data_IF_888661136634
#
_entry.id   IF_888661136634
#
_cell.length_a   1.000
_cell.length_b   1.000
_cell.length_c   1.000
_cell.angle_alpha   90.00
_cell.angle_beta   90.00
_cell.angle_gamma   90.00
#
_symmetry.space_group_name_H-M   'P 1'
#
loop_
_entity.id
_entity.type
_entity.pdbx_description
1 polymer ?
#
# COMPACT_ATOMS: atom_id res chain seq x y z
N UNK A 1 -2.35 42.21 27.34
CA UNK A 1 -4.28 41.80 26.91
C UNK A 1 -4.12 42.16 25.35
N UNK A 2 -3.66 41.14 24.66
CA UNK A 2 -3.76 40.96 23.26
C UNK A 2 -4.80 40.38 22.78
N UNK A 3 -5.94 41.12 21.84
CA UNK A 3 -7.32 40.69 21.68
C UNK A 3 -7.04 39.43 20.90
N UNK A 4 -6.71 38.13 21.10
CA UNK A 4 -7.10 37.10 20.31
C UNK A 4 -8.23 37.03 19.65
N UNK A 5 -8.41 38.05 18.70
CA UNK A 5 -9.77 37.70 17.59
C UNK A 5 -9.43 36.52 16.93
N UNK A 6 -10.70 35.48 16.91
CA UNK A 6 -10.74 33.96 16.64
C UNK A 6 -10.60 34.72 15.39
N UNK A 7 -10.18 33.86 14.47
CA UNK A 7 -9.67 34.06 13.09
C UNK A 7 -10.77 32.83 12.55
N UNK A 8 -10.99 32.97 11.65
CA UNK A 8 -12.43 32.44 11.00
C UNK A 8 -11.82 30.89 10.16
N UNK A 9 -9.98 30.97 9.65
CA UNK A 9 -9.38 30.06 9.44
C UNK A 9 -9.27 30.35 7.79
N UNK A 10 -10.67 31.16 7.10
CA UNK A 10 -11.36 31.33 5.72
C UNK A 10 -10.61 32.45 5.75
N UNK A 11 -9.18 32.46 4.10
CA UNK A 11 -8.82 33.66 3.85
C UNK A 11 -9.31 34.05 2.96
N UNK A 12 -10.70 35.08 3.05
CA UNK A 12 -11.32 36.12 2.06
C UNK A 12 -10.17 36.86 1.24
N UNK A 13 -9.31 37.23 1.34
CA UNK A 13 -8.40 37.53 0.22
C UNK A 13 -8.42 36.96 -0.75
N UNK A 14 -8.49 35.76 -0.52
CA UNK A 14 -8.29 34.44 -1.96
C UNK A 14 -9.28 34.00 -2.87
N UNK A 15 -10.50 34.78 -1.93
CA UNK A 15 -11.62 34.79 -3.31
C UNK A 15 -11.50 35.52 -4.29
N UNK A 16 -11.90 34.28 -5.29
CA UNK A 16 -12.08 35.61 -6.57
C UNK A 16 -13.49 36.09 -6.69
N UNK A 17 -14.01 37.50 -6.06
CA UNK A 17 -14.89 37.79 -6.40
C UNK A 17 -15.35 38.21 -7.60
N UNK A 18 -14.80 38.04 -8.75
CA UNK A 18 -15.11 38.15 -10.08
C UNK A 18 -15.53 37.34 -10.68
N UNK A 19 -15.89 36.10 -10.25
CA UNK A 19 -16.44 35.21 -10.55
C UNK A 19 -18.06 34.60 -8.86
N UNK A 20 -18.98 34.96 -9.48
CA UNK A 20 -19.88 34.53 -8.86
C UNK A 20 -20.18 33.53 -8.08
N UNK A 21 -19.93 32.85 -6.53
CA UNK A 21 -20.34 32.04 -5.74
C UNK A 21 -21.53 31.03 -6.24
N UNK A 22 -22.71 31.68 -7.38
CA UNK A 22 -23.51 30.89 -7.43
C UNK A 22 -23.99 30.07 -8.94
N UNK A 23 -22.33 30.46 -9.44
CA UNK A 23 -22.25 30.27 -10.80
C UNK A 23 -21.24 28.82 -10.64
N UNK A 24 -20.02 29.45 -9.97
CA UNK A 24 -18.63 28.41 -9.93
C UNK A 24 -18.56 28.60 -8.32
N UNK A 25 -18.81 28.38 -7.28
CA UNK A 25 -18.73 28.13 -6.32
C UNK A 25 -16.58 27.75 -6.17
N UNK A 26 -16.81 26.60 -6.89
CA UNK A 26 -15.15 26.58 -6.57
C UNK A 26 -14.01 27.21 -7.08
N UNK A 27 -14.70 27.69 -8.42
CA UNK A 27 -13.18 28.56 -8.69
C UNK A 27 -13.38 29.71 -7.67
N UNK A 28 -14.66 30.29 -7.46
CA UNK A 28 -14.75 31.55 -6.70
C UNK A 28 -13.96 31.51 -4.93
N UNK A 29 -13.91 30.18 -4.53
CA UNK A 29 -12.73 29.80 -3.60
C UNK A 29 -11.71 29.86 -3.78
N UNK A 30 -11.09 29.67 -4.79
CA UNK A 30 -9.99 28.81 -5.38
C UNK A 30 -9.51 29.57 -6.63
N UNK A 31 -10.02 30.46 -7.03
CA UNK A 31 -9.38 31.02 -8.43
C UNK A 31 -7.80 31.85 -8.52
N UNK A 32 -8.18 32.68 -7.27
CA UNK A 32 -6.73 33.59 -7.19
C UNK A 32 -5.37 32.40 -6.83
N UNK A 33 -5.65 31.65 -6.17
CA UNK A 33 -4.88 30.64 -5.58
C UNK A 33 -4.46 29.68 -7.36
N UNK A 34 -5.48 29.30 -7.52
CA UNK A 34 -5.41 28.61 -9.32
C UNK A 34 -3.94 29.39 -10.15
N UNK A 35 -4.48 30.05 -9.83
CA UNK A 35 -4.14 31.39 -10.97
C UNK A 35 -2.56 31.61 -10.79
N UNK A 36 -1.99 31.66 -9.46
CA UNK A 36 -0.40 32.14 -8.92
C UNK A 36 0.04 30.78 -8.74
N UNK A 37 -0.70 29.47 -8.68
CA UNK A 37 0.00 28.53 -8.04
C UNK A 37 0.39 27.22 -9.42
N UNK A 38 1.61 26.97 -9.07
CA UNK A 38 2.34 25.71 -10.47
C UNK A 38 1.95 24.47 -9.46
N UNK A 39 1.86 23.58 -10.23
CA UNK A 39 1.88 22.22 -9.72
C UNK A 39 3.47 21.89 -10.02
N UNK A 40 3.96 21.75 -8.82
CA UNK A 40 5.63 21.04 -8.68
C UNK A 40 5.66 19.57 -9.55
N UNK A 41 7.07 19.63 -10.25
CA UNK A 41 7.20 18.95 -11.29
C UNK A 41 7.27 17.43 -10.93
N UNK A 42 7.38 17.15 -9.58
CA UNK A 42 7.53 16.02 -8.87
C UNK A 42 5.88 15.41 -8.56
N UNK A 43 4.94 15.79 -8.79
CA UNK A 43 3.66 16.03 -8.62
C UNK A 43 2.71 15.74 -9.95
N UNK A 44 1.90 15.06 -9.82
CA UNK A 44 0.54 14.96 -10.87
C UNK A 44 -0.70 15.95 -10.50
N UNK A 45 -0.61 16.13 -9.12
CA UNK A 45 -1.83 17.27 -8.67
C UNK A 45 -1.31 17.60 -7.49
N UNK A 46 -1.99 19.12 -7.08
CA UNK A 46 -1.63 19.94 -5.75
C UNK A 46 -2.64 20.77 -5.15
N UNK A 47 -2.31 21.08 -3.84
CA UNK A 47 -3.48 21.38 -3.49
C UNK A 47 -3.18 21.52 -1.60
N UNK A 48 -3.86 22.02 -0.78
CA UNK A 48 -3.46 22.05 0.55
C UNK A 48 -3.27 20.92 1.51
N UNK A 49 -3.69 19.90 1.39
CA UNK A 49 -3.27 18.47 1.77
C UNK A 49 -1.83 18.33 1.42
N UNK A 50 -1.31 18.59 0.00
CA UNK A 50 0.10 17.98 0.09
C UNK A 50 0.80 19.15 0.21
N UNK A 51 0.53 20.78 0.24
CA UNK A 51 1.48 21.27 1.25
C UNK A 51 1.43 21.37 2.77
N UNK A 52 0.58 20.64 3.47
CA UNK A 52 0.74 20.44 4.89
C UNK A 52 1.42 19.11 5.02
N UNK A 53 1.48 18.18 3.93
CA UNK A 53 2.13 16.90 3.74
C UNK A 53 3.61 17.15 3.54
N UNK A 54 3.67 18.02 3.04
CA UNK A 54 5.52 18.60 2.83
C UNK A 54 6.06 18.97 3.89
N UNK A 55 5.09 19.88 4.88
CA UNK A 55 5.43 20.36 6.03
C UNK A 55 5.50 19.25 6.83
N UNK A 56 4.80 17.86 6.94
CA UNK A 56 5.38 17.09 7.43
C UNK A 56 6.04 16.32 7.32
N UNK A 57 6.46 16.23 6.26
CA UNK A 57 7.44 15.31 5.55
C UNK A 57 8.89 16.13 5.93
N UNK A 58 9.11 17.28 6.09
CA UNK A 58 10.40 17.86 6.65
C UNK A 58 10.34 17.70 8.25
N UNK A 59 9.50 17.83 8.46
CA UNK A 59 9.55 17.42 10.19
C UNK A 59 10.14 15.73 10.59
N UNK A 60 9.52 15.06 9.63
CA UNK A 60 9.63 13.48 9.83
C UNK A 60 11.26 13.74 9.11
N UNK A 61 11.34 14.09 7.98
CA UNK A 61 13.05 14.04 7.82
C UNK A 61 14.10 14.39 8.95
N UNK A 62 14.10 15.79 9.76
CA UNK A 62 14.18 16.10 10.06
C UNK A 62 14.84 15.44 12.31
N UNK A 63 13.00 14.51 12.22
CA UNK A 63 13.48 13.39 13.01
C UNK A 63 14.19 12.22 12.68
N UNK A 64 14.25 12.28 10.78
CA UNK A 64 15.33 10.54 10.69
C UNK A 64 16.50 10.85 10.71
N UNK A 65 17.09 12.22 10.24
CA UNK A 65 18.29 12.77 10.22
C UNK A 65 19.07 12.55 11.88
N UNK A 66 18.05 12.86 13.07
CA UNK A 66 18.76 12.82 14.41
C UNK A 66 18.80 11.32 14.81
N UNK A 67 17.65 10.41 14.17
CA UNK A 67 17.62 9.47 14.48
C UNK A 67 19.15 8.59 14.01
N UNK A 68 19.66 8.89 13.48
CA UNK A 68 21.10 8.20 12.91
C UNK A 68 22.42 8.02 13.88
N UNK A 69 22.04 9.11 15.01
CA UNK A 69 22.50 9.07 15.79
C UNK A 69 22.05 8.27 17.00
N UNK A 70 21.07 7.86 17.12
CA UNK A 70 20.45 7.14 17.88
C UNK A 70 21.52 6.07 18.85
N UNK A 71 21.29 5.81 20.10
CA UNK A 71 22.06 4.48 20.34
C UNK A 71 21.64 3.22 19.64
N UNK A 72 23.02 2.27 19.55
CA UNK A 72 22.50 0.71 18.88
C UNK A 72 21.25 0.17 19.56
N UNK A 73 20.44 -0.58 18.91
CA UNK A 73 19.72 -1.42 19.47
C UNK A 73 18.25 -0.88 19.72
N UNK A 74 18.13 0.76 19.55
CA UNK A 74 16.68 1.07 19.60
C UNK A 74 16.34 1.67 18.68
N UNK A 75 15.05 1.76 18.63
CA UNK A 75 13.89 1.92 17.72
C UNK A 75 14.37 3.19 16.73
N UNK A 76 15.00 4.29 17.26
CA UNK A 76 15.62 5.53 16.72
C UNK A 76 16.73 5.34 15.32
N UNK A 77 17.72 4.30 16.11
CA UNK A 77 18.74 4.05 15.28
C UNK A 77 18.24 2.85 13.98
N UNK A 78 17.15 2.12 14.25
CA UNK A 78 16.77 1.44 13.34
C UNK A 78 16.27 2.36 12.35
N UNK A 79 15.50 3.49 12.66
CA UNK A 79 14.77 4.64 11.58
C UNK A 79 16.08 5.05 11.19
N UNK A 80 16.81 5.65 11.36
CA UNK A 80 18.22 6.08 11.15
C UNK A 80 18.91 4.79 9.95
N UNK A 81 19.21 4.14 10.50
CA UNK A 81 20.12 3.07 9.22
C UNK A 81 19.14 2.66 8.14
N UNK A 82 17.64 2.34 8.69
CA UNK A 82 17.05 2.05 7.25
C UNK A 82 17.12 3.14 6.11
N UNK A 83 17.10 4.77 6.15
CA UNK A 83 17.26 5.52 5.47
C UNK A 83 18.68 5.51 5.51
N UNK A 84 19.83 5.80 5.89
CA UNK A 84 20.99 5.90 5.75
C UNK A 84 21.27 4.67 4.32
N UNK A 85 20.97 3.68 4.51
CA UNK A 85 21.20 2.60 3.68
C UNK A 85 20.34 2.53 2.80
N UNK A 86 19.52 3.20 2.24
CA UNK A 86 18.42 4.10 1.05
C UNK A 86 19.19 5.03 0.40
N UNK A 87 20.02 5.85 1.30
CA UNK A 87 20.91 7.20 1.18
C UNK A 87 22.30 6.98 0.25
N UNK A 88 22.71 5.46 0.45
CA UNK A 88 24.09 5.23 -0.21
C UNK A 88 24.15 4.94 -1.45
N UNK A 89 23.71 5.51 -2.05
CA UNK A 89 23.77 5.63 -3.34
C UNK A 89 25.05 5.03 -4.38
N UNK A 90 26.18 5.36 -4.04
CA UNK A 90 27.67 4.78 -4.44
C UNK A 90 27.34 3.20 -4.23
N UNK A 91 26.91 2.96 -3.16
CA UNK A 91 27.32 1.54 -2.62
C UNK A 91 25.86 0.59 -3.72
N UNK A 92 24.19 1.43 -3.50
CA UNK A 92 23.34 1.21 -4.47
C UNK A 92 23.74 0.54 -6.21
N UNK A 93 24.75 1.83 -6.17
CA UNK A 93 24.88 1.70 -7.73
C UNK A 93 26.37 0.56 -7.93
N UNK A 94 27.03 0.32 -7.33
CA UNK A 94 28.13 -0.52 -7.22
C UNK A 94 27.42 -1.73 -7.14
N UNK A 95 26.46 -2.23 -6.47
CA UNK A 95 25.92 -3.28 -6.28
C UNK A 95 25.28 -3.67 -7.31
N UNK A 96 23.96 -2.91 -8.20
CA UNK A 96 23.57 -2.82 -9.49
C UNK A 96 22.18 -3.65 -9.05
N UNK A 97 22.40 -5.14 -10.33
CA UNK A 97 21.17 -6.20 -9.73
C UNK A 97 21.64 -7.35 -8.88
N UNK A 98 23.04 -6.99 -8.31
CA UNK A 98 23.69 -8.44 -6.96
C UNK A 98 22.96 -8.68 -6.52
N UNK A 99 21.98 -8.02 -5.23
CA UNK A 99 21.05 -7.75 -4.36
C UNK A 99 19.67 -9.05 -4.68
N UNK A 100 19.60 -9.09 -6.00
CA UNK A 100 18.33 -9.59 -6.18
C UNK A 100 19.01 -10.66 -7.04
N UNK A 101 19.90 -11.28 -7.09
CA UNK A 101 20.43 -12.21 -8.14
C UNK A 101 20.37 -13.52 -7.47
N UNK A 102 20.30 -13.22 -6.36
CA UNK A 102 19.62 -14.78 -5.61
C UNK A 102 18.11 -15.72 -6.07
N UNK A 103 17.62 -14.42 -5.99
CA UNK A 103 16.37 -14.36 -5.79
C UNK A 103 15.63 -14.75 -7.13
N UNK A 104 16.21 -14.01 -8.18
CA UNK A 104 15.76 -14.36 -9.76
C UNK A 104 16.51 -15.86 -9.98
N UNK A 105 17.93 -16.33 -9.50
CA UNK A 105 18.42 -17.54 -9.75
C UNK A 105 17.07 -18.68 -8.91
N UNK A 106 16.38 -18.64 -8.23
CA UNK A 106 15.59 -19.10 -7.56
C UNK A 106 14.69 -19.46 -8.90
N UNK A 107 14.03 -18.37 -8.75
CA UNK A 107 12.81 -18.34 -10.03
C UNK A 107 13.45 -19.04 -11.34
N UNK A 108 14.26 -19.22 -11.46
CA UNK A 108 15.20 -19.75 -13.23
C UNK A 108 15.05 -21.17 -12.93
N UNK A 109 15.32 -21.50 -11.67
CA UNK A 109 15.33 -23.22 -11.78
C UNK A 109 13.58 -23.71 -10.97
N UNK A 110 13.01 -23.05 -11.23
CA UNK A 110 11.53 -23.57 -11.25
C UNK A 110 10.89 -24.23 -12.65
N UNK A 111 10.66 -26.04 -11.81
CA UNK A 111 10.94 -27.04 -13.48
C UNK A 111 9.30 -27.75 -13.24
N UNK A 112 8.60 -27.42 -12.12
CA UNK A 112 7.33 -28.03 -11.97
C UNK A 112 6.40 -26.99 -11.78
N UNK A 113 5.11 -27.24 -11.90
CA UNK A 113 4.33 -26.00 -11.03
C UNK A 113 4.23 -26.40 -9.43
N UNK A 114 4.71 -27.40 -8.93
CA UNK A 114 4.62 -27.48 -6.66
C UNK A 114 6.14 -26.51 -6.90
N UNK A 115 7.47 -26.83 -7.59
CA UNK A 115 8.17 -25.64 -7.87
C UNK A 115 7.94 -24.59 -7.97
N UNK A 116 6.93 -23.92 -8.72
CA UNK A 116 6.45 -22.49 -9.12
C UNK A 116 6.08 -22.22 -7.64
N UNK A 117 5.26 -22.65 -7.32
CA UNK A 117 4.04 -22.52 -5.71
C UNK A 117 4.86 -22.10 -4.48
N UNK A 118 6.02 -23.52 -4.61
CA UNK A 118 6.81 -23.48 -3.59
C UNK A 118 7.76 -21.89 -3.54
N UNK A 119 8.56 -21.46 -4.42
CA UNK A 119 8.90 -20.14 -4.90
C UNK A 119 8.41 -18.89 -4.40
N UNK A 120 7.24 -19.07 -5.49
CA UNK A 120 6.41 -18.15 -4.84
C UNK A 120 6.21 -17.40 -3.76
N UNK A 121 5.75 -18.74 -2.72
CA UNK A 121 5.12 -18.56 -1.15
C UNK A 121 7.02 -17.39 -0.99
N UNK A 122 7.73 -18.74 -1.09
CA UNK A 122 9.00 -17.88 -0.50
C UNK A 122 9.19 -16.14 -0.41
N UNK A 123 8.54 -16.41 -2.40
CA UNK A 123 9.09 -14.79 -2.43
C UNK A 123 7.95 -13.45 -1.75
N UNK A 124 6.87 -14.17 -2.03
CA UNK A 124 5.86 -13.47 -1.51
C UNK A 124 6.18 -12.48 -0.02
N UNK A 125 5.98 -14.09 0.74
CA UNK A 125 6.23 -13.65 2.21
C UNK A 125 7.60 -12.51 2.47
N UNK A 126 8.77 -12.17 1.70
CA UNK A 126 9.75 -10.99 1.26
C UNK A 126 9.31 -10.15 1.01
N UNK A 127 8.23 -10.05 0.44
CA UNK A 127 7.48 -8.53 -0.47
C UNK A 127 7.11 -8.97 -1.93
N UNK A 128 7.47 -9.90 -2.46
CA UNK A 128 7.10 -9.52 -3.87
C UNK A 128 5.98 -10.03 -3.93
N UNK A 129 5.41 -9.64 -5.36
CA UNK A 129 3.88 -9.66 -5.39
C UNK A 129 3.76 -11.25 -6.37
N UNK A 130 2.32 -11.41 -5.56
CA UNK A 130 1.88 -12.86 -6.41
C UNK A 130 1.19 -12.55 -7.03
N UNK A 131 0.67 -13.84 -7.56
CA UNK A 131 -1.50 -14.03 -7.87
C UNK A 131 -2.25 -13.69 -7.34
N UNK A 132 -1.89 -13.72 -5.96
CA UNK A 132 -3.10 -13.44 -5.17
C UNK A 132 -2.18 -11.92 -4.04
N UNK A 133 -3.32 -11.42 -3.76
CA UNK A 133 -3.41 -9.98 -2.91
C UNK A 133 -3.42 -10.54 -1.66
N UNK A 134 -2.41 -10.90 0.01
CA UNK A 134 -2.86 -11.34 1.09
C UNK A 134 -2.68 -10.45 1.88
N UNK A 135 -3.72 -9.85 2.76
CA UNK A 135 -3.79 -8.99 3.82
C UNK A 135 -5.28 -9.82 4.95
N UNK A 136 -4.85 -9.44 6.32
CA UNK A 136 -5.79 -9.09 7.35
C UNK A 136 -6.82 -8.60 7.16
N UNK A 137 -7.99 -8.39 7.67
CA UNK A 137 -9.03 -7.39 7.97
C UNK A 137 -9.90 -7.70 8.90
N UNK A 138 -10.48 -7.00 9.40
CA UNK A 138 -11.46 -7.49 10.34
C UNK A 138 -13.34 -8.25 9.06
N UNK A 139 -13.48 -9.63 9.72
CA UNK A 139 -14.92 -10.38 9.39
C UNK A 139 -16.06 -9.35 8.71
N UNK A 140 -16.44 -9.00 7.95
CA UNK A 140 -17.85 -8.16 8.21
C UNK A 140 -19.21 -8.85 8.27
N UNK A 141 -18.87 -10.34 8.07
CA UNK A 141 -20.02 -11.13 8.74
C UNK A 141 -20.38 -11.42 10.16
N UNK A 142 -18.90 -11.50 10.91
CA UNK A 142 -18.32 -11.27 12.14
C UNK A 142 -17.33 -10.22 13.00
N UNK A 143 -17.68 -8.73 12.71
CA UNK A 143 -16.98 -7.82 13.27
C UNK A 143 -15.84 -7.92 14.27
N UNK A 144 -15.93 -9.47 15.26
CA UNK A 144 -14.94 -9.13 16.07
C UNK A 144 -14.13 -10.35 16.14
N UNK A 145 -13.79 -10.66 14.37
CA UNK A 145 -12.89 -11.74 14.38
C UNK A 145 -11.99 -10.87 13.27
N UNK A 146 -10.71 -11.61 13.39
CA UNK A 146 -9.94 -11.17 12.06
C UNK A 146 -10.22 -12.61 10.87
N UNK A 147 -10.03 -12.43 9.59
CA UNK A 147 -9.75 -13.45 8.80
C UNK A 147 -8.99 -13.23 7.69
N UNK A 148 -7.91 -13.98 7.26
CA UNK A 148 -7.36 -13.66 5.74
C UNK A 148 -8.34 -13.41 4.58
N UNK A 149 -7.89 -12.50 3.92
CA UNK A 149 -8.48 -12.26 2.54
C UNK A 149 -7.60 -12.58 1.89
N UNK A 150 -8.15 -13.22 -0.10
CA UNK A 150 -7.44 -13.49 -1.12
C UNK A 150 -7.89 -12.39 -2.27
N UNK A 151 -7.18 -11.78 -2.28
CA UNK A 151 -7.66 -10.84 -3.37
C UNK A 151 -6.63 -11.52 -4.59
N UNK A 152 -7.54 -10.98 -6.30
CA UNK A 152 -6.60 -11.54 -7.44
C UNK A 152 -5.41 -10.74 -7.33
N UNK A 153 -4.48 -11.07 -7.97
CA UNK A 153 -3.50 -10.27 -8.36
C UNK A 153 -2.65 -10.78 -9.36
N UNK A 154 -1.24 -10.21 -9.47
CA UNK A 154 -0.14 -10.60 -10.47
C UNK A 154 -0.11 -10.16 -11.61
N UNK A 155 -0.81 -9.09 -11.97
CA UNK A 155 -0.79 -8.42 -12.78
C UNK A 155 0.05 -6.82 -12.81
N UNK A 156 0.95 -6.85 -13.88
CA UNK A 156 1.77 -5.31 -14.06
C UNK A 156 1.40 -4.05 -14.60
N UNK A 157 -0.07 -4.45 -14.79
CA UNK A 157 -0.52 -3.08 -15.89
C UNK A 157 -1.99 -2.27 -14.13
N UNK A 158 -2.17 -1.58 -14.17
CA UNK A 158 -3.23 -1.15 -13.22
C UNK A 158 -4.40 -2.19 -12.94
N UNK A 159 -4.84 -2.63 -13.96
CA UNK A 159 -6.05 -3.84 -13.96
C UNK A 159 -6.41 -3.93 -15.14
N UNK A 160 -7.01 -5.17 -15.33
CA UNK A 160 -7.42 -5.81 -16.17
C UNK A 160 -8.11 -5.65 -17.95
N UNK A 161 -8.84 -4.16 -17.78
CA UNK A 161 -9.03 -3.38 -19.01
C UNK A 161 -7.76 -3.42 -19.77
N UNK A 162 -6.54 -2.72 -19.10
CA UNK A 162 -5.38 -2.51 -19.56
C UNK A 162 -5.17 -3.06 -20.54
N UNK A 163 -5.19 -4.66 -20.30
CA UNK A 163 -5.05 -5.88 -21.28
C UNK A 163 -6.30 -6.10 -22.35
N UNK A 164 -7.14 -5.42 -21.91
CA UNK A 164 -7.76 -6.11 -23.59
C UNK A 164 -8.61 -4.69 -23.84
N UNK A 165 -8.68 -3.59 -23.45
CA UNK A 165 -9.29 -2.64 -24.35
C UNK A 165 -8.19 -1.54 -25.25
N UNK A 166 -8.74 -1.25 -26.49
CA UNK A 166 -8.34 -0.70 -27.69
C UNK A 166 -7.44 0.37 -27.00
N UNK A 167 -8.07 1.45 -26.48
CA UNK A 167 -7.36 2.82 -25.61
C UNK A 167 -6.20 2.62 -25.06
N UNK A 168 -5.93 1.50 -24.53
CA UNK A 168 -4.51 1.28 -23.89
C UNK A 168 -3.82 0.85 -24.62
N UNK A 169 -3.47 -0.04 -26.15
CA UNK A 169 -3.27 -0.38 -27.09
C UNK A 169 -1.32 0.33 -26.84
N UNK A 170 -1.43 1.79 -26.70
CA UNK A 170 -0.22 2.07 -27.01
C UNK A 170 0.61 1.91 -25.34
N UNK A 171 -0.54 2.09 -24.32
CA UNK A 171 0.36 1.77 -23.17
C UNK A 171 0.67 0.19 -23.05
N UNK A 172 0.16 -0.89 -23.62
CA UNK A 172 0.82 -2.26 -23.80
C UNK A 172 1.82 -2.08 -24.66
N UNK A 173 2.23 -1.55 -25.70
CA UNK A 173 3.38 -1.32 -26.42
C UNK A 173 4.44 -1.28 -25.41
N UNK A 174 4.41 0.31 -24.58
CA UNK A 174 5.43 0.73 -23.63
C UNK A 174 5.55 -0.13 -22.53
N UNK A 175 4.54 -0.72 -22.07
CA UNK A 175 4.59 -1.76 -20.70
C UNK A 175 5.99 -3.33 -21.33
N UNK A 176 5.51 -3.61 -22.25
CA UNK A 176 6.43 -4.75 -23.31
C UNK A 176 7.86 -4.38 -23.54
N UNK A 177 8.20 -2.96 -23.50
CA UNK A 177 9.45 -2.48 -23.93
C UNK A 177 9.87 -2.01 -22.27
N UNK A 178 9.18 -1.78 -20.98
CA UNK A 178 10.00 -1.44 -20.29
C UNK A 178 10.37 -2.81 -19.44
N UNK A 179 9.38 -3.95 -19.79
CA UNK A 179 9.53 -4.96 -19.15
C UNK A 179 11.25 -5.85 -19.54
N UNK A 180 11.17 -6.11 -21.05
CA UNK A 180 11.96 -6.26 -22.02
C UNK A 180 13.53 -5.23 -21.11
N UNK A 181 13.37 -4.21 -21.20
CA UNK A 181 14.31 -3.36 -20.71
C UNK A 181 14.64 -3.63 -19.51
N UNK A 182 14.07 -3.52 -18.29
CA UNK A 182 13.88 -4.14 -16.71
C UNK A 182 14.74 -5.32 -16.81
N UNK A 183 14.33 -6.49 -17.59
CA UNK A 183 15.03 -7.81 -17.67
C UNK A 183 16.58 -7.91 -17.90
N UNK A 184 16.83 -7.06 -18.81
CA UNK A 184 18.22 -6.35 -19.69
C UNK A 184 18.96 -5.83 -18.59
N UNK A 185 18.52 -5.05 -17.87
CA UNK A 185 19.23 -4.13 -16.43
C UNK A 185 19.42 -5.22 -15.83
N UNK A 186 18.46 -5.94 -15.42
CA UNK A 186 18.70 -7.65 -14.73
C UNK A 186 19.72 -8.70 -14.91
N UNK A 187 19.95 -8.21 -16.11
CA UNK A 187 21.28 -9.47 -17.06
C UNK A 187 20.99 -10.95 -17.25
N UNK A 188 19.56 -10.74 -17.63
CA UNK A 188 18.83 -11.77 -18.27
C UNK A 188 19.06 -12.24 -19.40
N UNK A 189 19.59 -13.12 -20.12
CA UNK A 189 19.21 -13.41 -21.55
C UNK A 189 17.66 -13.59 -21.77
N UNK A 190 17.89 -13.04 -23.18
CA UNK A 190 16.99 -12.91 -24.46
C UNK A 190 15.98 -12.09 -23.73
N UNK A 191 15.65 -10.98 -23.13
CA UNK A 191 15.12 -10.63 -22.51
C UNK A 191 13.51 -9.72 -23.49
N UNK A 192 13.79 -9.94 -24.75
CA UNK A 192 12.58 -9.41 -25.42
C UNK A 192 11.84 -10.43 -25.67
N UNK A 193 12.16 -11.53 -26.01
CA UNK A 193 11.17 -13.21 -26.00
C UNK A 193 10.49 -13.33 -24.43
N UNK A 194 11.54 -13.32 -23.35
CA UNK A 194 11.16 -13.63 -21.92
C UNK A 194 9.69 -12.48 -21.64
N UNK A 195 10.38 -10.72 -21.92
CA UNK A 195 8.99 -9.50 -22.03
C UNK A 195 7.89 -9.84 -22.82
N UNK A 196 7.85 -10.80 -23.83
CA UNK A 196 6.82 -10.98 -24.71
C UNK A 196 6.06 -12.34 -23.90
N UNK A 197 6.80 -13.34 -23.24
CA UNK A 197 6.12 -14.28 -22.72
C UNK A 197 5.40 -13.95 -21.23
N UNK A 198 5.74 -13.12 -20.62
CA UNK A 198 5.49 -12.06 -19.09
C UNK A 198 3.76 -11.45 -19.83
N UNK A 199 3.85 -10.75 -20.47
CA UNK A 199 2.90 -10.05 -20.94
C UNK A 199 1.87 -10.67 -21.90
N UNK A 200 2.20 -12.11 -22.60
CA UNK A 200 0.94 -13.13 -22.45
C UNK A 200 0.78 -13.72 -21.78
N UNK A 201 1.15 -13.78 -20.67
CA UNK A 201 0.93 -14.44 -19.31
C UNK A 201 -0.02 -13.84 -18.23
N UNK A 202 0.25 -12.31 -18.51
CA UNK A 202 -0.44 -11.47 -17.59
C UNK A 202 -1.59 -11.15 -18.48
N UNK A 203 -1.34 -11.19 -19.64
CA UNK A 203 -3.17 -11.43 -20.82
C UNK A 203 -3.82 -12.40 -20.43
N UNK A 204 -3.32 -12.96 -20.34
CA UNK A 204 -4.47 -14.69 -19.98
C UNK A 204 -4.88 -14.67 -18.44
N UNK A 205 -4.20 -14.44 -17.67
CA UNK A 205 -4.33 -14.08 -16.10
C UNK A 205 -5.82 -12.78 -15.94
N UNK A 206 -5.78 -11.75 -16.92
CA UNK A 206 -6.28 -10.84 -17.03
C UNK A 206 -7.98 -10.99 -16.77
N UNK A 207 -7.58 -12.52 -18.59
CA UNK A 207 -9.24 -12.81 -18.67
C UNK A 207 -10.16 -13.12 -17.28
N UNK A 208 -9.27 -14.03 -16.55
CA UNK A 208 -9.91 -14.25 -15.22
C UNK A 208 -10.45 -13.01 -14.16
N UNK A 209 -9.60 -11.73 -14.04
CA UNK A 209 -9.64 -10.74 -13.28
C UNK A 209 -11.09 -10.23 -13.28
N UNK A 210 -11.70 -10.20 -12.64
CA UNK A 210 -13.10 -9.04 -11.94
C UNK A 210 -12.31 -7.62 -12.83
N UNK A 211 -13.49 -6.97 -12.94
CA UNK A 211 -13.04 -5.31 -13.12
C UNK A 211 -13.27 -4.83 -12.27
N UNK A 212 -13.23 -3.10 -12.04
CA UNK A 212 -12.69 -2.50 -10.91
C UNK A 212 -14.16 -2.08 -10.29
N UNK A 213 -15.30 -2.58 -11.05
CA UNK A 213 -16.67 -1.39 -10.20
C UNK A 213 -17.37 -2.96 -9.81
N UNK A 214 -16.84 -4.73 -10.18
CA UNK A 214 -17.22 -5.48 -9.26
C UNK A 214 -16.75 -5.65 -8.39
N UNK A 215 -15.51 -5.75 -8.43
CA UNK A 215 -14.41 -5.51 -6.92
C UNK A 215 -14.55 -4.75 -6.19
N UNK A 216 -15.76 -3.42 -6.03
CA UNK A 216 -16.08 -2.55 -5.09
C UNK A 216 -17.42 -3.14 -4.66
N UNK A 217 -17.90 -4.02 -5.23
CA UNK A 217 -19.31 -4.52 -4.89
C UNK A 217 -18.75 -5.39 -3.44
N UNK A 218 -19.11 -5.15 -2.07
CA UNK A 218 -18.66 -6.14 -0.96
C UNK A 218 -19.42 -6.98 -0.90
N UNK A 219 -20.92 -7.20 -1.29
CA UNK A 219 -21.32 -8.41 -1.39
C UNK A 219 -20.91 -9.30 -1.97
N UNK A 220 -20.29 -9.39 -3.74
CA UNK A 220 -19.87 -10.12 -4.32
C UNK A 220 -18.68 -10.77 -3.70
N UNK A 221 -17.99 -9.63 -2.92
CA UNK A 221 -16.30 -10.18 -2.99
C UNK A 221 -16.10 -10.47 -1.35
N UNK A 222 -17.24 -11.03 -0.40
CA UNK A 222 -17.36 -11.60 0.51
C UNK A 222 -17.82 -13.23 0.82
N UNK A 223 -16.38 -13.82 0.13
CA UNK A 223 -16.83 -14.82 0.47
C UNK A 223 -15.94 -15.75 1.11
N UNK A 224 -16.53 -16.22 2.27
CA UNK A 224 -15.83 -16.92 3.51
C UNK A 224 -16.23 -18.26 3.62
N UNK A 225 -14.92 -19.11 3.54
CA UNK A 225 -15.11 -20.60 3.19
C UNK A 225 -13.27 -20.85 4.10
N UNK A 226 -13.89 -22.28 4.10
CA UNK A 226 -12.42 -23.21 4.87
C UNK A 226 -11.50 -23.30 3.92
N UNK A 227 -10.67 -23.18 4.29
CA UNK A 227 -8.86 -22.89 3.23
C UNK A 227 -9.42 -24.58 2.01
N UNK A 228 -9.73 -25.40 2.80
CA UNK A 228 -9.82 -26.94 2.09
C UNK A 228 -11.02 -26.86 0.44
N UNK A 229 -12.05 -25.87 0.97
CA UNK A 229 -12.84 -25.86 0.14
C UNK A 229 -12.32 -24.42 -1.02
N UNK A 230 -11.01 -23.68 -0.44
CA UNK A 230 -10.98 -22.78 -1.24
C UNK A 230 -9.99 -23.15 -2.49
N UNK A 231 -9.00 -24.15 -1.55
CA UNK A 231 -7.76 -25.29 -2.24
C UNK A 231 -8.72 -25.65 -3.52
N UNK A 232 -10.03 -26.38 -3.29
CA UNK A 232 -10.34 -26.81 -4.20
C UNK A 232 -11.14 -25.91 -5.41
N UNK A 233 -11.18 -24.90 -5.25
CA UNK A 233 -11.33 -24.05 -6.53
C UNK A 233 -10.27 -23.97 -7.15
N UNK A 234 -9.30 -24.60 -7.16
CA UNK A 234 -8.27 -24.21 -7.67
C UNK A 234 -7.65 -25.25 -8.90
N UNK A 235 -8.88 -26.54 -8.67
CA UNK A 235 -9.22 -27.32 -9.08
C UNK A 235 -7.68 -28.39 -8.92
N UNK A 236 -6.87 -29.00 -10.58
CA UNK A 236 -5.77 -29.81 -9.65
C UNK A 236 -4.67 -29.02 -9.16
N UNK A 237 -4.88 -27.72 -9.03
CA UNK A 237 -3.59 -26.86 -8.09
C UNK A 237 -3.61 -27.34 -7.13
N UNK A 238 -2.67 -28.30 -6.29
CA UNK A 238 -2.68 -27.78 -4.71
C UNK A 238 -1.91 -26.77 -4.32
N UNK A 239 -2.48 -25.83 -3.80
CA UNK A 239 -2.10 -24.32 -3.25
C UNK A 239 -1.63 -24.41 -1.70
N UNK A 240 -1.55 -25.86 -1.16
CA UNK A 240 -1.18 -26.15 0.08
C UNK A 240 0.71 -25.90 0.04
N UNK A 241 1.19 -26.33 -0.87
CA UNK A 241 2.32 -25.79 -1.46
C UNK A 241 2.70 -25.08 -1.78
N UNK A 242 1.90 -23.99 -1.62
CA UNK A 242 2.30 -22.03 -1.79
C UNK A 242 1.64 -21.87 -0.10
N UNK A 243 0.98 -22.23 0.57
CA UNK A 243 0.55 -22.04 1.63
C UNK A 243 2.07 -22.19 2.32
N UNK A 244 2.66 -23.28 2.11
CA UNK A 244 3.67 -24.12 3.09
C UNK A 244 4.98 -23.30 3.18
N UNK A 245 5.04 -22.87 1.89
CA UNK A 245 6.14 -21.69 1.78
C UNK A 245 6.01 -20.20 2.05
N UNK A 246 4.88 -20.44 1.99
CA UNK A 246 4.41 -18.55 2.43
C UNK A 246 4.91 -18.41 4.00
N UNK A 247 4.96 -19.85 4.88
CA UNK A 247 5.25 -19.75 6.18
C UNK A 247 4.58 -19.07 6.86
N UNK A 248 3.10 -19.17 6.96
CA UNK A 248 1.84 -18.84 7.47
C UNK A 248 1.73 -19.42 8.73
N UNK A 249 1.91 -19.05 10.40
CA UNK A 249 1.33 -19.52 11.29
C UNK A 249 -0.07 -20.32 11.51
N UNK A 250 0.52 -21.71 12.51
CA UNK A 250 -0.64 -22.55 12.30
C UNK A 250 -1.73 -21.69 12.70
N UNK A 251 -3.26 -23.05 11.88
CA UNK A 251 -4.45 -22.05 11.95
C UNK A 251 -5.05 -20.26 11.28
N UNK A 252 -3.89 -19.65 10.65
CA UNK A 252 -4.12 -18.46 10.28
C UNK A 252 -4.96 -18.89 8.82
N UNK A 253 -4.80 -20.01 8.25
CA UNK A 253 -5.48 -20.24 7.25
C UNK A 253 -6.86 -21.07 7.37
N UNK A 254 -7.19 -21.10 8.65
CA UNK A 254 -8.52 -22.06 8.74
C UNK A 254 -10.02 -21.86 8.03
N UNK A 255 -10.03 -20.37 8.32
CA UNK A 255 -10.93 -20.27 6.98
C UNK A 255 -10.34 -19.03 6.91
N UNK A 256 -10.89 -18.53 5.34
CA UNK A 256 -10.41 -17.39 4.44
C UNK A 256 -11.74 -16.97 3.38
N UNK A 257 -11.56 -15.54 3.34
CA UNK A 257 -12.09 -14.85 2.40
C UNK A 257 -11.74 -14.71 1.58
N UNK A 258 -11.88 -15.57 0.12
CA UNK A 258 -12.04 -15.42 -0.98
C UNK A 258 -12.32 -14.40 -2.10
N UNK A 259 -12.30 -13.33 -2.38
CA UNK A 259 -12.58 -12.48 -2.79
C UNK A 259 -13.28 -12.41 -3.80
N UNK A 260 -12.69 -13.29 -4.95
CA UNK A 260 -13.12 -13.60 -6.40
C UNK A 260 -12.86 -14.98 -6.36
N UNK A 261 -14.09 -15.64 -6.56
CA UNK A 261 -14.15 -17.36 -6.74
C UNK A 261 -13.66 -17.87 -7.82
N UNK A 262 -14.25 -17.23 -8.73
CA UNK A 262 -13.56 -17.17 -10.56
C UNK A 262 -12.60 -16.91 -10.61
N UNK A 263 -11.53 -16.00 -10.54
CA UNK A 263 -10.74 -16.38 -10.22
C UNK A 263 -9.51 -17.33 -10.35
N UNK A 264 -9.85 -17.57 -8.67
CA UNK A 264 -8.93 -18.75 -7.92
C UNK A 264 -9.27 -19.99 -9.47
N UNK A 265 -10.54 -20.03 -9.54
CA UNK A 265 -11.11 -21.26 -10.37
C UNK A 265 -10.21 -20.89 -11.82
N UNK A 266 -10.01 -19.94 -12.52
CA UNK A 266 -9.43 -19.41 -13.71
C UNK A 266 -7.72 -20.21 -13.43
N UNK A 267 -7.25 -20.10 -12.25
CA UNK A 267 -5.72 -20.36 -12.20
C UNK A 267 -5.53 -21.98 -12.89
N UNK A 268 -6.67 -22.50 -12.81
CA UNK A 268 -5.82 -24.07 -13.25
C UNK A 268 -5.88 -24.14 -14.91
N UNK A 269 -6.37 -23.00 -15.20
CA UNK A 269 -6.07 -22.86 -16.83
C UNK A 269 -4.74 -22.28 -17.52
N UNK A 270 -4.31 -21.32 -16.44
CA UNK A 270 -2.86 -20.73 -16.47
C UNK A 270 -1.61 -21.35 -15.82
N UNK A 271 -1.73 -21.73 -14.69
CA UNK A 271 -0.87 -23.11 -13.79
C UNK A 271 -0.77 -24.02 -14.58
N UNK A 272 -0.62 -23.97 -15.85
CA UNK A 272 -0.25 -25.58 -16.43
C UNK A 272 0.97 -25.64 -16.73
N UNK A 273 1.67 -26.72 -16.87
CA UNK A 273 2.94 -27.13 -17.26
C UNK A 273 3.33 -26.66 -18.50
N UNK A 274 2.59 -26.14 -20.07
CA UNK A 274 3.11 -25.42 -21.15
C UNK A 274 3.61 -23.96 -20.41
N UNK A 275 2.78 -23.62 -19.90
CA UNK A 275 2.92 -21.82 -18.99
C UNK A 275 4.70 -22.13 -18.38
N UNK A 276 4.55 -22.90 -17.81
CA UNK A 276 5.96 -23.06 -17.05
C UNK A 276 7.15 -22.40 -17.43
N UNK A 277 7.36 -21.85 -18.81
CA UNK A 277 8.74 -21.28 -18.95
C UNK A 277 8.05 -19.94 -18.90
N UNK A 278 6.82 -19.28 -19.01
CA UNK A 278 6.01 -17.88 -18.54
C UNK A 278 6.29 -17.48 -16.80
N UNK A 279 5.89 -18.19 -16.55
CA UNK A 279 5.67 -18.19 -15.07
C UNK A 279 7.25 -18.66 -15.19
N UNK A 280 7.92 -18.95 -15.04
CA UNK A 280 9.32 -18.28 -14.54
C UNK A 280 10.15 -17.33 -14.54
N UNK A 281 9.28 -16.60 -16.30
CA UNK A 281 10.27 -15.29 -16.46
C UNK A 281 9.44 -14.57 -15.54
N UNK A 282 8.27 -14.47 -15.83
CA UNK A 282 7.23 -13.96 -14.72
C UNK A 282 7.72 -14.12 -13.11
N UNK A 283 7.75 -14.74 -12.83
CA UNK A 283 8.55 -14.76 -11.11
C UNK A 283 9.83 -13.87 -11.04
N UNK A 284 10.72 -13.88 -12.04
CA UNK A 284 12.17 -13.22 -12.27
C UNK A 284 11.65 -11.69 -12.26
N UNK A 285 10.28 -11.38 -13.39
CA UNK A 285 9.91 -10.13 -12.98
C UNK A 285 9.43 -9.81 -12.23
N UNK A 286 8.72 -10.64 -11.17
CA UNK A 286 7.98 -9.85 -9.80
C UNK A 286 8.99 -9.37 -8.86
N UNK A 287 9.94 -10.41 -9.21
CA UNK A 287 11.48 -10.49 -7.90
C UNK A 287 12.04 -8.95 -8.68
N UNK A 288 11.96 -8.58 -9.87
CA UNK A 288 12.56 -7.43 -10.13
C UNK A 288 12.08 -5.89 -10.08
N UNK A 289 10.58 -6.37 -10.58
CA UNK A 289 10.10 -5.34 -10.06
C UNK A 289 9.36 -4.78 -9.03
N UNK A 290 9.40 -5.81 -7.86
CA UNK A 290 9.05 -4.86 -6.34
C UNK A 290 10.37 -4.12 -5.70
N UNK A 291 11.60 -4.70 -6.59
CA UNK A 291 12.77 -4.28 -5.91
C UNK A 291 13.15 -2.89 -6.59
N UNK A 292 12.74 -2.46 -7.66
CA UNK A 292 13.21 -1.61 -8.70
C UNK A 292 13.76 -0.59 -8.10
N UNK A 293 12.66 0.28 -7.34
CA UNK A 293 12.59 1.31 -6.68
C UNK A 293 14.13 1.29 -5.55
N UNK A 294 15.01 0.31 -5.27
CA UNK A 294 15.91 -0.01 -4.25
C UNK A 294 16.86 -0.21 -5.00
N UNK A 295 17.33 -0.45 -6.33
CA UNK A 295 18.03 -0.66 -6.92
C UNK A 295 19.06 0.28 -7.57
N UNK A 296 19.75 0.52 -8.88
CA UNK A 296 20.83 1.42 -9.44
C UNK A 296 20.16 2.17 -10.08
N UNK A 297 20.44 3.79 -10.55
CA UNK A 297 20.21 4.54 -10.86
C UNK A 297 19.19 4.37 -12.55
N UNK A 298 19.63 3.72 -13.08
CA UNK A 298 18.79 2.59 -14.51
C UNK A 298 17.43 2.11 -14.02
N UNK A 299 17.19 0.80 -12.85
CA UNK A 299 16.13 0.85 -12.78
C UNK A 299 14.98 1.49 -11.71
N UNK A 300 15.60 2.51 -11.09
CA UNK A 300 14.54 3.49 -10.63
C UNK A 300 13.80 4.60 -12.00
N UNK A 301 15.23 4.60 -12.83
CA UNK A 301 14.47 5.94 -13.59
C UNK A 301 13.92 4.98 -14.64
N UNK A 302 14.42 3.82 -15.01
CA UNK A 302 13.52 2.94 -16.09
C UNK A 302 12.50 2.88 -15.19
N UNK A 303 12.25 2.42 -14.19
CA UNK A 303 10.75 1.98 -13.40
C UNK A 303 9.90 3.50 -13.23
N UNK A 304 10.36 4.54 -13.12
CA UNK A 304 9.97 5.95 -12.73
C UNK A 304 9.14 6.30 -14.65
N UNK A 305 10.13 6.11 -15.49
CA UNK A 305 9.62 6.60 -17.12
C UNK A 305 8.39 5.74 -17.08
N UNK A 306 8.07 4.61 -16.88
CA UNK A 306 7.05 3.73 -16.99
C UNK A 306 5.43 3.88 -16.03
N UNK A 307 6.15 3.62 -14.82
CA UNK A 307 4.86 4.09 -13.77
C UNK A 307 4.49 5.67 -13.48
N UNK A 308 5.52 6.23 -13.34
CA UNK A 308 5.27 7.94 -13.04
C UNK A 308 5.28 8.43 -13.75
N UNK A 309 5.83 8.43 -15.37
CA UNK A 309 5.42 9.87 -16.64
C UNK A 309 4.65 9.14 -17.55
N UNK A 310 4.69 7.48 -17.76
CA UNK A 310 3.80 7.06 -18.60
C UNK A 310 2.38 6.83 -18.59
N UNK A 311 2.28 6.36 -16.87
CA UNK A 311 1.07 5.55 -16.73
C UNK A 311 0.10 7.26 -15.68
N UNK A 312 1.09 7.99 -14.99
CA UNK A 312 0.75 8.84 -13.71
C UNK A 312 1.22 10.39 -14.54
N UNK A 313 1.74 11.00 -15.71
CA UNK A 313 1.95 12.01 -16.13
C UNK A 313 3.18 12.86 -15.00
N UNK A 314 3.00 12.10 -14.23
CA UNK A 314 4.55 13.07 -13.26
C UNK A 314 5.80 13.47 -14.26
N UNK A 315 5.76 14.69 -14.50
CA UNK A 315 7.51 14.78 -15.20
C UNK A 315 8.39 14.34 -14.40
N UNK A 316 8.77 14.40 -13.25
CA UNK A 316 9.84 14.20 -12.26
C UNK A 316 10.00 13.13 -11.47
N UNK A 317 11.19 12.59 -11.25
CA UNK A 317 10.84 12.03 -9.87
C UNK A 317 11.36 12.77 -9.06
N UNK A 318 10.36 12.40 -7.80
CA UNK A 318 10.25 12.49 -6.33
C UNK A 318 11.97 12.70 -6.23
N UNK A 319 12.37 13.58 -5.08
CA UNK A 319 13.84 13.77 -5.08
C UNK A 319 14.28 12.43 -4.18
N UNK A 320 15.51 11.88 -4.08
CA UNK A 320 15.74 10.82 -3.48
C UNK A 320 15.07 11.09 -1.83
N UNK A 321 16.07 11.78 -0.86
CA UNK A 321 15.47 12.30 0.16
C UNK A 321 14.04 11.86 0.68
N UNK A 322 13.36 12.24 -0.29
CA UNK A 322 11.66 12.43 -0.07
C UNK A 322 11.44 11.02 0.00
N UNK A 323 11.89 10.11 -1.03
CA UNK A 323 11.43 8.78 -1.13
C UNK A 323 12.17 8.21 -0.17
N UNK A 324 13.39 7.93 0.57
CA UNK A 324 13.75 7.79 1.64
C UNK A 324 12.70 7.93 2.84
N UNK A 325 12.56 9.22 3.03
CA UNK A 325 11.45 9.25 4.13
C UNK A 325 10.33 7.83 3.56
N UNK A 326 9.59 8.76 2.82
CA UNK A 326 8.83 7.44 1.88
C UNK A 326 8.55 5.73 2.65
N UNK A 327 10.39 5.12 2.41
CA UNK A 327 10.39 4.34 2.60
C UNK A 327 10.57 3.89 4.61
N UNK A 328 11.21 4.77 5.22
CA UNK A 328 11.31 4.74 6.68
C UNK A 328 9.77 5.11 7.30
N UNK A 329 8.81 5.63 6.61
CA UNK A 329 7.31 6.00 7.14
C UNK A 329 6.53 4.86 6.99
N UNK A 330 7.09 4.28 5.65
CA UNK A 330 6.51 2.83 5.32
C UNK A 330 6.64 1.33 6.23
N UNK A 331 7.71 1.69 7.07
CA UNK A 331 7.90 0.31 7.75
C UNK A 331 8.47 0.88 8.97
N UNK A 332 8.82 1.90 9.60
CA UNK A 332 9.25 2.74 10.23
C UNK A 332 7.78 3.62 11.15
N UNK A 333 7.11 3.90 10.72
CA UNK A 333 5.89 5.04 10.24
C UNK A 333 5.63 5.53 12.20
N UNK A 334 5.18 4.38 12.80
CA UNK A 334 4.98 4.75 14.43
C UNK A 334 6.07 5.16 15.08
N UNK A 335 7.26 4.57 14.80
CA UNK A 335 8.51 4.92 15.50
C UNK A 335 8.66 6.25 15.55
N UNK A 336 8.82 6.57 14.06
CA UNK A 336 8.62 8.25 13.78
C UNK A 336 7.87 8.94 14.32
N UNK A 337 6.05 8.33 14.61
CA UNK A 337 5.48 8.88 14.75
C UNK A 337 5.07 9.73 16.60
N UNK A 338 6.20 8.66 16.70
CA UNK A 338 6.02 8.97 18.45
C UNK A 338 6.65 10.16 18.64
N UNK A 339 8.31 10.32 17.97
CA UNK A 339 8.98 11.55 17.99
C UNK A 339 8.10 12.67 17.65
N UNK A 340 7.29 12.45 16.45
CA UNK A 340 6.89 13.72 15.81
C UNK A 340 5.27 14.36 16.93
N UNK A 341 5.10 13.09 17.50
CA UNK A 341 4.13 13.96 18.39
C UNK A 341 4.54 14.63 19.29
N UNK A 342 5.49 14.09 20.26
CA UNK A 342 6.44 14.96 21.35
C UNK A 342 6.41 15.85 20.99
N UNK A 343 6.86 16.23 19.96
CA UNK A 343 7.36 17.44 19.15
C UNK A 343 6.33 18.46 18.41
N UNK A 344 5.61 18.22 17.87
CA UNK A 344 4.62 18.90 16.74
C UNK A 344 2.60 18.76 17.27
N UNK A 345 2.82 17.87 18.22
CA UNK A 345 1.29 17.74 18.47
C UNK A 345 0.88 17.65 19.96
N UNK A 346 0.68 18.83 20.32
CA UNK A 346 0.85 19.47 22.03
C UNK A 346 -0.33 18.49 22.26
N UNK A 347 -0.38 18.45 23.57
CA UNK A 347 -1.71 17.80 24.31
C UNK A 347 -2.75 18.50 24.41
N UNK A 348 -2.64 19.97 24.47
CA UNK A 348 -3.65 21.14 24.20
C UNK A 348 -4.51 21.00 22.58
N UNK A 349 -3.51 20.49 21.50
CA UNK A 349 -4.56 20.47 20.53
C UNK A 349 -5.18 18.93 20.44
N UNK A 350 -4.69 17.95 20.89
CA UNK A 350 -5.46 16.63 21.41
C UNK A 350 -6.83 16.94 21.72
N UNK A 351 -6.23 17.41 23.33
CA UNK A 351 -8.14 17.75 24.09
C UNK A 351 -8.86 18.82 23.35
N UNK A 352 -8.28 19.67 22.36
CA UNK A 352 -9.39 20.27 21.66
C UNK A 352 -9.99 19.53 20.89
N UNK A 353 -9.30 18.45 20.04
CA UNK A 353 -9.96 18.30 19.22
C UNK A 353 -10.77 17.12 19.49
N UNK A 354 -10.56 16.70 20.95
CA UNK A 354 -11.53 15.00 21.34
C UNK A 354 -12.77 15.69 21.78
N UNK A 355 -12.31 17.29 22.37
CA UNK A 355 -13.97 18.25 22.67
C UNK A 355 -14.60 18.25 21.49
N UNK A 356 -13.91 18.61 20.18
CA UNK A 356 -14.46 18.84 19.25
C UNK A 356 -15.59 17.78 18.46
N UNK A 357 -14.86 16.47 18.72
CA UNK A 357 -15.40 15.29 18.42
C UNK A 357 -16.65 14.47 19.21
N UNK A 358 -16.46 14.92 20.11
CA UNK A 358 -17.08 15.44 21.03
C UNK A 358 -18.58 15.76 20.85
N UNK A 359 -18.62 16.77 20.38
CA UNK A 359 -19.90 17.76 20.23
C UNK A 359 -20.67 17.38 18.74
N UNK A 360 -19.49 16.71 17.63
CA UNK A 360 -20.12 16.37 16.53
C UNK A 360 -21.27 14.74 16.61
N UNK A 361 -20.17 14.28 17.44
CA UNK A 361 -21.24 12.96 17.95
C UNK A 361 -22.34 13.35 19.07
N UNK A 362 -22.41 14.40 19.97
CA UNK A 362 -23.79 14.90 20.27
C UNK A 362 -24.58 15.10 19.30
N UNK A 363 -24.02 15.94 18.18
CA UNK A 363 -24.37 16.48 17.04
C UNK A 363 -25.58 15.92 16.43
N UNK A 364 -24.64 14.41 15.83
CA UNK A 364 -25.27 13.29 15.59
C UNK A 364 -26.19 12.62 15.98
N UNK A 365 -26.42 12.38 17.08
CA UNK A 365 -27.53 11.68 18.35
C UNK A 365 -28.57 12.62 18.08
N UNK A 366 -28.80 14.05 18.23
CA UNK A 366 -29.83 15.25 17.45
C UNK A 366 -30.11 14.72 16.70
N UNK A 367 -29.67 14.76 15.51
CA UNK A 367 -30.05 14.82 14.33
C UNK A 367 -30.14 13.44 14.11
N UNK A 368 -30.09 12.51 14.39
CA UNK A 368 -30.60 11.26 14.57
C UNK A 368 -32.21 10.81 15.12
N UNK A 369 -31.94 11.45 16.00
CA UNK A 369 -33.50 11.32 17.19
C UNK A 369 -34.65 12.38 16.43
N UNK A 370 -34.30 13.45 15.49
CA UNK A 370 -35.17 14.22 15.03
C UNK A 370 -35.55 13.68 13.54
N UNK A 371 -34.75 12.93 12.95
CA UNK A 371 -35.34 12.28 11.49
C UNK A 371 -36.81 11.42 11.06
N UNK A 372 -37.73 12.50 11.05
CA UNK A 372 -38.82 12.01 10.22
C UNK A 372 -39.11 10.85 9.77
N UNK A 373 -38.31 10.48 8.39
CA UNK A 373 -38.44 9.76 7.43
C UNK A 373 -37.98 8.25 8.01
N UNK A 374 -37.04 8.09 9.49
CA UNK A 374 -36.28 7.17 9.94
C UNK A 374 -37.49 6.31 10.95
N UNK A 375 -38.04 5.25 10.75
CA UNK A 375 -38.78 4.50 11.56
C UNK A 375 -38.02 4.63 12.90
N UNK A 376 -38.94 3.89 13.90
CA UNK A 376 -38.42 3.60 15.08
C UNK A 376 -37.56 2.74 15.47
N UNK A 377 -37.68 1.11 15.05
CA UNK A 377 -36.52 0.56 15.08
C UNK A 377 -35.04 0.71 14.37
N UNK A 378 -35.35 1.22 13.39
CA UNK A 378 -34.18 1.86 12.65
C UNK A 378 -33.02 3.16 13.36
N UNK A 379 -33.87 4.26 13.72
CA UNK A 379 -33.54 5.02 14.72
C UNK A 379 -32.65 4.43 15.87
N UNK A 380 -33.09 3.13 16.56
CA UNK A 380 -32.37 2.51 17.89
C UNK A 380 -31.17 2.63 17.67
N UNK A 381 -31.28 1.23 16.20
CA UNK A 381 -30.56 0.60 15.69
C UNK A 381 -29.00 1.80 14.99
N UNK A 382 -29.50 2.82 14.81
CA UNK A 382 -28.57 4.39 14.76
C UNK A 382 -28.16 4.63 15.38
N UNK A 383 -28.70 4.79 16.79
CA UNK A 383 -28.39 5.61 18.25
C UNK A 383 -27.03 4.09 18.53
N UNK A 384 -27.49 3.11 18.62
CA UNK A 384 -26.44 2.27 19.49
C UNK A 384 -25.20 2.25 18.48
N UNK A 385 -25.48 1.95 16.80
CA UNK A 385 -23.77 2.19 16.33
C UNK A 385 -23.34 3.74 16.39
N UNK A 386 -24.03 4.37 16.77
CA UNK A 386 -23.50 5.87 17.37
C UNK A 386 -22.55 5.85 18.75
N UNK A 387 -22.97 4.66 19.31
CA UNK A 387 -22.79 4.91 20.96
C UNK A 387 -21.34 4.15 20.84
N UNK A 388 -21.29 3.30 19.64
CA UNK A 388 -20.69 2.03 19.26
C UNK A 388 -19.09 2.33 18.40
N UNK A 389 -19.35 3.77 18.48
CA UNK A 389 -18.22 4.56 17.12
C UNK A 389 -16.85 4.74 18.70
N UNK A 390 -15.79 4.55 17.71
CA UNK A 390 -14.57 4.54 18.75
C UNK A 390 -13.68 5.57 18.23
N UNK A 391 -13.98 7.29 18.53
CA UNK A 391 -13.14 7.84 17.68
C UNK A 391 -11.62 8.06 17.64
N UNK A 392 -10.40 7.90 16.92
CA UNK A 392 -9.00 8.33 17.11
C UNK A 392 -8.24 9.40 16.11
N UNK A 393 -8.00 9.99 17.25
CA UNK A 393 -7.36 11.19 17.19
C UNK A 393 -6.49 11.74 17.60
N UNK A 394 -5.64 11.76 16.51
CA UNK A 394 -3.67 12.66 16.77
C UNK A 394 -2.91 11.49 16.81
N UNK A 395 -3.38 10.28 17.70
CA UNK A 395 -2.39 9.19 17.88
C UNK A 395 -2.93 8.19 19.06
N UNK A 396 -1.77 6.91 18.77
CA UNK A 396 -2.49 5.79 19.56
C UNK A 396 -1.71 5.88 21.02
N UNK A 397 -2.70 4.97 21.51
CA UNK A 397 -2.10 4.88 23.00
C UNK A 397 -1.53 3.90 23.25
N UNK A 398 -1.25 3.03 22.71
CA UNK A 398 -0.06 1.77 22.10
C UNK A 398 0.76 1.82 21.02
N UNK A 399 1.13 2.19 21.20
CA UNK A 399 2.64 1.97 19.90
C UNK A 399 3.10 0.43 19.61
N UNK A 400 3.53 0.74 18.09
CA UNK A 400 3.84 -0.95 17.62
C UNK A 400 5.07 -0.98 17.89
N UNK A 401 5.18 -2.45 18.34
CA UNK A 401 6.65 -2.88 18.95
C UNK A 401 7.18 -2.97 17.70
N UNK A 402 8.48 -2.86 17.50
CA UNK A 402 9.27 -3.22 16.20
C UNK A 402 10.88 -3.73 16.39
N UNK A 403 10.86 -4.45 18.50
CA UNK A 403 11.87 -5.16 19.07
C UNK A 403 12.41 -5.69 17.98
N UNK A 404 11.89 -6.86 17.40
CA UNK A 404 11.97 -7.96 16.98
C UNK A 404 12.66 -7.99 15.20
N UNK A 405 12.37 -6.97 14.90
CA UNK A 405 12.79 -6.22 13.37
C UNK A 405 14.12 -5.82 13.25
N UNK A 406 15.65 -6.50 12.54
CA UNK A 406 16.58 -6.14 12.35
C UNK A 406 16.71 -5.35 11.35
N UNK A 407 17.45 -4.27 11.59
CA UNK A 407 17.92 -3.30 10.26
C UNK A 407 19.75 -3.26 10.08
N UNK A 408 20.20 -3.37 8.75
CA UNK A 408 21.23 -3.08 8.70
C UNK A 408 21.46 -2.00 7.77
N UNK A 409 22.24 -0.51 8.00
CA UNK A 409 22.36 0.18 7.43
C UNK A 409 23.19 0.22 6.02
N UNK A 410 24.07 -1.22 5.84
CA UNK A 410 24.28 -1.29 5.13
C UNK A 410 23.77 -2.42 3.44
N UNK A 411 23.09 -2.73 4.37
CA UNK A 411 21.91 -3.76 3.07
C UNK A 411 20.24 -3.36 3.23
N UNK A 412 20.24 -2.25 1.56
CA UNK A 412 18.50 -1.59 1.75
C UNK A 412 17.72 -3.00 1.30
N UNK A 413 18.75 -3.96 0.41
CA UNK A 413 17.37 -4.66 -0.34
C UNK A 413 16.63 -6.14 1.41
N UNK A 414 17.82 -6.15 1.84
CA UNK A 414 17.79 -6.73 2.93
C UNK A 414 16.59 -6.56 4.13
N UNK A 415 17.20 -5.05 4.25
CA UNK A 415 15.64 -3.97 5.09
C UNK A 415 14.40 -4.13 4.54
N UNK A 416 14.39 -3.72 3.34
CA UNK A 416 13.14 -4.14 2.70
C UNK A 416 12.62 -5.01 2.69
N UNK A 417 13.06 -6.90 2.34
CA UNK A 417 12.70 -7.45 2.89
C UNK A 417 12.34 -8.26 4.33
N UNK A 418 12.95 -7.52 5.72
CA UNK A 418 12.87 -7.70 6.37
C UNK A 418 11.87 -7.14 7.43
N UNK A 419 11.61 -6.06 7.04
CA UNK A 419 9.83 -4.79 7.08
C UNK A 419 9.19 -5.71 6.60
N UNK A 420 9.14 -6.16 5.22
CA UNK A 420 7.82 -6.93 4.80
C UNK A 420 7.29 -8.13 5.20
N UNK A 421 8.80 -9.24 6.16
CA UNK A 421 8.62 -10.08 6.32
C UNK A 421 8.06 -9.86 7.82
N UNK A 422 8.39 -8.65 8.74
CA UNK A 422 8.09 -8.25 10.11
C UNK A 422 6.09 -7.75 9.62
N UNK A 423 5.92 -6.82 8.91
CA UNK A 423 4.53 -6.64 8.55
C UNK A 423 3.56 -8.16 8.09
N UNK A 424 3.63 -8.44 7.71
CA UNK A 424 3.21 -10.00 6.90
C UNK A 424 3.02 -10.84 8.25
N UNK A 425 4.23 -11.38 9.02
CA UNK A 425 4.07 -11.93 10.05
C UNK A 425 3.15 -11.29 12.02
N UNK A 426 3.80 -10.03 11.68
CA UNK A 426 2.43 -9.18 12.29
C UNK A 426 0.78 -9.28 11.86
N UNK A 427 0.61 -9.07 10.78
CA UNK A 427 -0.72 -8.94 9.68
C UNK A 427 -1.51 -10.70 10.41
N UNK A 428 -0.64 -11.91 9.75
CA UNK A 428 -1.05 -12.62 10.29
C UNK A 428 -1.01 -13.17 11.69
N UNK A 429 -0.23 -12.78 12.82
CA UNK A 429 -0.66 -12.87 14.45
C UNK A 429 -1.75 -11.83 14.89
N UNK A 430 -2.38 -11.31 13.97
CA UNK A 430 -3.84 -11.25 14.65
C UNK A 430 -4.94 -12.34 14.63
N UNK A 431 -4.99 -12.91 13.83
CA UNK A 431 -5.79 -14.53 13.43
C UNK A 431 -5.83 -15.24 14.87
N UNK A 432 -7.04 -15.01 15.14
CA UNK A 432 -7.41 -16.38 16.31
C UNK A 432 -7.47 -15.10 17.45
N UNK A 433 -7.09 -13.92 17.54
CA UNK A 433 -7.10 -12.80 18.52
C UNK A 433 -8.41 -12.45 18.28
N UNK A 434 -8.95 -11.43 19.92
CA UNK A 434 -9.75 -10.61 19.47
C UNK A 434 -9.82 -9.46 19.02
N UNK A 435 -10.28 -8.67 18.34
CA UNK A 435 -10.04 -7.55 17.78
C UNK A 435 -9.83 -6.06 18.19
N UNK A 436 -8.36 -5.58 17.87
CA UNK A 436 -8.03 -4.91 18.30
C UNK A 436 -8.41 -3.68 17.95
N UNK A 437 -8.98 -2.68 18.94
CA UNK A 437 -10.14 -1.89 18.59
C UNK A 437 -9.25 -0.44 18.72
N UNK A 438 -8.00 -0.50 19.51
CA UNK A 438 -7.39 0.47 19.44
C UNK A 438 -6.56 0.64 18.10
N UNK A 439 -5.87 -0.48 17.49
CA UNK A 439 -4.91 -0.36 16.41
C UNK A 439 -5.32 0.68 15.36
N UNK A 440 -4.10 1.67 14.76
CA UNK A 440 -4.10 2.32 13.72
C UNK A 440 -4.06 2.27 12.73
N UNK A 441 -4.36 2.41 11.52
CA UNK A 441 -3.90 2.36 10.18
C UNK A 441 -3.51 3.53 9.69
N UNK A 442 -3.48 4.54 10.08
CA UNK A 442 -2.17 6.00 9.76
C UNK A 442 -1.40 5.96 11.17
N UNK A 443 -0.42 6.84 10.33
CA UNK A 443 0.35 7.37 11.79
C UNK A 443 -0.03 8.64 12.36
N UNK A 444 0.43 9.17 13.44
CA UNK A 444 0.32 10.72 13.65
C UNK A 444 0.57 11.60 12.60
N UNK A 445 1.75 11.61 11.84
CA UNK A 445 2.09 12.48 10.95
C UNK A 445 1.11 12.62 9.16
N UNK A 446 0.30 11.63 9.35
CA UNK A 446 -0.12 11.49 8.02
C UNK A 446 -1.29 12.44 8.03
N UNK A 447 -1.22 12.85 7.08
CA UNK A 447 -2.31 14.30 6.63
C UNK A 447 -3.58 13.84 5.62
N UNK A 448 -4.64 12.85 6.68
CA UNK A 448 -5.74 12.13 6.09
C UNK A 448 -6.12 11.42 7.60
N UNK A 449 -7.46 11.60 7.02
CA UNK A 449 -8.43 10.77 7.75
C UNK A 449 -9.06 9.39 7.39
N UNK A 450 -9.72 8.30 8.02
CA UNK A 450 -10.43 7.42 7.58
C UNK A 450 -11.56 6.67 8.75
N UNK A 451 -12.36 6.30 8.21
CA UNK A 451 -13.55 5.04 8.90
C UNK A 451 -13.06 3.71 8.33
N UNK A 452 -13.19 2.80 9.62
CA UNK A 452 -13.56 1.71 9.56
C UNK A 452 -14.79 0.98 9.82
#
# INVERSE_FOLDING_TARGET
MTDNALSSGIDTDELDTSIRAQDDLFRHVNGRWIERTEIPSDKARYGSFYLLAEEAEKAVRDIIIESQSADPGTEGRKVGDLYASFLDEARIQALGAEPIAEAIAEAEKVDSIDSLLETLGRLERGGSSGFFQVFVDNDPGQPERYLVFLEQGGLGLPDESYYREEKFAEIRTKYLAFVERMLGLAGLDDPAARAARIVALETELATHHWDNVANRDSEKTYNPMLWSAANDLAGAIDLDVWLTALGVPDHSFDEVVVRQPSFMSGLETVLTAENLPAWRDWLAWQVIRSNAAYLSSDFVETNFDFYGKTLTGTPELRARWKRGVSLVEGALGEAVGRIYVERHFPEAAKTAMDVLVANLVEAYRQSITGLEWMGEATRARAIDKLEKFTPKIGYPVKWRDYSSLEIDASDLIGNVRATNEFEFQRELGKIGKPLDRDEWFMTPQTINAYYN
#
